data_IF_150211014049
#
_entry.id   IF_150211014049
#
_cell.length_a   1.000
_cell.length_b   1.000
_cell.length_c   1.000
_cell.angle_alpha   90.00
_cell.angle_beta   90.00
_cell.angle_gamma   90.00
#
_symmetry.space_group_name_H-M   'P 1'
#
loop_
_entity.id
_entity.type
_entity.pdbx_description
1 polymer ?
#
# COMPACT_ATOMS: atom_id res chain seq x y z
N UNK A 1 17.82 15.57 15.36
CA UNK A 1 19.21 15.47 15.65
C UNK A 1 19.25 15.06 16.98
N UNK A 2 19.98 13.80 17.50
CA UNK A 2 19.71 13.21 18.49
C UNK A 2 20.90 13.49 19.51
N UNK A 3 20.60 14.26 20.54
CA UNK A 3 21.62 14.44 21.62
C UNK A 3 21.16 13.74 23.25
N UNK A 4 21.68 11.97 23.13
CA UNK A 4 21.36 11.37 24.29
C UNK A 4 22.45 10.30 23.75
N UNK A 5 23.36 9.62 25.07
CA UNK A 5 24.28 8.61 24.60
C UNK A 5 23.79 7.31 24.53
N UNK A 6 22.23 6.58 25.18
CA UNK A 6 21.80 5.51 25.17
C UNK A 6 20.64 5.02 24.42
N UNK A 7 20.56 5.58 22.79
CA UNK A 7 19.74 5.44 21.77
C UNK A 7 19.91 4.41 20.96
N UNK A 8 18.23 3.84 20.84
CA UNK A 8 18.94 2.84 19.33
C UNK A 8 17.16 3.62 18.14
N UNK A 9 18.18 4.09 17.27
CA UNK A 9 17.59 4.81 16.15
C UNK A 9 17.70 4.04 14.90
N UNK A 10 16.82 3.89 13.71
CA UNK A 10 16.48 3.86 12.55
C UNK A 10 15.62 4.16 11.81
N UNK A 11 16.11 4.59 10.75
CA UNK A 11 15.51 4.81 9.52
C UNK A 11 15.28 3.79 8.00
N UNK A 12 14.55 3.82 7.51
CA UNK A 12 14.58 3.17 6.48
C UNK A 12 13.65 4.09 5.15
N UNK A 13 13.86 3.99 4.28
CA UNK A 13 13.26 4.18 2.53
C UNK A 13 13.33 3.28 1.48
N UNK A 14 12.27 2.53 1.22
CA UNK A 14 12.42 1.98 -0.35
C UNK A 14 11.44 2.91 -1.38
N UNK A 15 12.19 2.77 -2.64
CA UNK A 15 11.26 3.44 -3.60
C UNK A 15 11.28 2.08 -4.78
N UNK A 16 10.15 1.94 -5.50
CA UNK A 16 10.04 0.88 -6.51
C UNK A 16 9.31 1.08 -7.36
N UNK A 17 8.72 0.02 -8.60
CA UNK A 17 7.98 0.28 -9.23
C UNK A 17 6.93 -1.10 -9.08
N UNK A 18 5.74 -1.21 -9.87
CA UNK A 18 4.69 -2.33 -9.44
C UNK A 18 5.61 -3.79 -9.95
N UNK A 19 5.70 -4.42 -9.52
CA UNK A 19 6.28 -5.77 -9.99
C UNK A 19 5.27 -6.78 -11.30
N UNK A 20 6.51 -6.20 -12.13
CA UNK A 20 6.10 -6.75 -13.07
C UNK A 20 4.99 -8.53 -13.35
N UNK A 21 5.85 -9.26 -12.55
CA UNK A 21 5.30 -10.80 -12.24
C UNK A 21 4.52 -10.74 -11.53
N UNK A 22 4.04 -9.85 -10.60
CA UNK A 22 2.58 -10.03 -9.97
C UNK A 22 1.23 -9.69 -10.88
N UNK A 23 1.84 -8.49 -11.68
CA UNK A 23 0.98 -8.19 -12.70
C UNK A 23 0.54 -9.03 -13.52
N UNK A 24 1.47 -9.77 -14.48
CA UNK A 24 1.35 -10.60 -15.19
C UNK A 24 0.68 -11.68 -15.02
N UNK A 25 1.02 -12.65 -13.15
CA UNK A 25 0.11 -13.50 -12.80
C UNK A 25 -1.39 -13.28 -12.68
N UNK A 26 -1.70 -11.81 -12.02
CA UNK A 26 -3.20 -11.86 -12.11
C UNK A 26 -3.64 -11.73 -13.15
N UNK A 27 -3.20 -10.50 -14.68
CA UNK A 27 -3.51 -10.73 -15.85
C UNK A 27 -3.60 -12.52 -16.16
N UNK A 28 -2.74 -13.26 -16.11
CA UNK A 28 -3.24 -14.55 -16.38
C UNK A 28 -4.34 -15.68 -16.42
N UNK A 29 -4.94 -14.84 -15.01
CA UNK A 29 -6.13 -15.28 -14.36
C UNK A 29 -7.38 -14.02 -15.26
N UNK A 30 -6.86 -13.47 -15.92
CA UNK A 30 -8.63 -12.63 -16.34
C UNK A 30 -9.12 -11.43 -15.84
N UNK A 31 -7.95 -11.13 -15.00
CA UNK A 31 -8.23 -9.58 -14.25
C UNK A 31 -7.32 -8.60 -15.77
N UNK A 32 -8.37 -7.64 -15.76
CA UNK A 32 -7.76 -6.64 -16.86
C UNK A 32 -6.79 -6.15 -15.83
N UNK A 33 -5.82 -5.16 -16.79
CA UNK A 33 -4.14 -4.56 -16.48
C UNK A 33 -5.01 -3.36 -15.55
N UNK A 34 -6.06 -2.85 -15.60
CA UNK A 34 -6.43 -1.34 -15.05
C UNK A 34 -6.69 -2.44 -13.31
N UNK A 35 -7.34 -3.07 -13.10
CA UNK A 35 -8.19 -3.55 -12.20
C UNK A 35 -6.64 -4.62 -11.82
N UNK A 36 -5.84 -5.22 -12.03
CA UNK A 36 -4.44 -5.85 -11.45
C UNK A 36 -3.46 -4.67 -10.95
N UNK A 37 -3.40 -3.42 -11.49
CA UNK A 37 -2.59 -2.26 -11.45
C UNK A 37 -3.32 -1.58 -9.83
N UNK A 38 -4.75 -1.83 -9.62
CA UNK A 38 -5.28 -1.17 -8.67
C UNK A 38 -5.35 -1.83 -7.53
N UNK A 39 -5.51 -3.29 -8.09
CA UNK A 39 -5.60 -4.11 -7.09
C UNK A 39 -4.02 -3.97 -5.98
N UNK A 40 -3.07 -4.00 -6.38
CA UNK A 40 -1.64 -4.14 -6.40
C UNK A 40 -1.27 -2.97 -5.71
N UNK A 41 -1.62 -1.85 -5.98
CA UNK A 41 -1.80 -0.36 -5.14
C UNK A 41 -2.49 -0.61 -4.28
N UNK A 42 -3.89 -0.69 -4.17
CA UNK A 42 -4.79 -1.26 -3.10
C UNK A 42 -3.96 -1.77 -1.85
N UNK A 43 -3.52 -3.49 -2.43
CA UNK A 43 -2.50 -3.95 -1.22
C UNK A 43 -1.44 -3.32 -0.36
N UNK A 44 -1.15 -3.05 -1.30
CA UNK A 44 0.18 -1.66 -0.77
C UNK A 44 -0.02 -0.47 0.43
N UNK A 45 -1.22 0.07 0.05
CA UNK A 45 -1.96 1.33 0.58
C UNK A 45 -2.97 0.77 1.73
N UNK A 46 -3.70 -0.55 1.95
CA UNK A 46 -3.90 -1.12 3.00
C UNK A 46 -3.63 -1.55 4.04
N UNK A 47 -2.27 -2.28 3.50
CA UNK A 47 -1.44 -2.19 4.90
C UNK A 47 -1.37 -1.38 5.74
N UNK A 48 -0.76 -0.22 5.47
CA UNK A 48 -1.02 1.11 6.47
C UNK A 48 -2.50 1.23 7.28
N UNK A 49 -3.78 1.19 6.15
CA UNK A 49 -4.60 1.61 6.64
C UNK A 49 -5.35 0.09 7.49
N UNK A 50 -4.87 -0.77 7.95
CA UNK A 50 -5.71 -1.91 8.55
C UNK A 50 -5.29 -2.06 9.93
N UNK A 51 -4.04 -1.19 10.33
CA UNK A 51 -3.46 -1.07 11.27
C UNK A 51 -4.29 0.57 12.07
N UNK A 52 -5.12 0.40 11.83
CA UNK A 52 -6.49 1.63 12.49
C UNK A 52 -6.73 0.78 13.37
N UNK A 53 -7.39 1.63 14.52
CA UNK A 53 -8.73 0.78 15.00
C UNK A 53 -10.31 0.93 15.25
N UNK A 54 -10.05 2.26 14.27
CA UNK A 54 -11.54 2.99 14.19
C UNK A 54 -12.06 2.62 12.93
N UNK A 55 -12.97 1.90 12.57
CA UNK A 55 -13.58 1.23 11.37
C UNK A 55 -14.07 2.33 10.45
N UNK A 56 -14.58 3.39 11.21
CA UNK A 56 -14.93 4.61 10.39
C UNK A 56 -14.06 5.23 9.77
N UNK A 57 -12.81 5.11 10.50
CA UNK A 57 -11.82 5.65 9.91
C UNK A 57 -11.30 5.65 8.68
N UNK A 58 -11.35 4.07 8.86
CA UNK A 58 -10.88 2.82 7.99
C UNK A 58 -11.45 2.89 6.39
N UNK A 59 -13.00 2.79 6.95
CA UNK A 59 -14.09 2.85 5.57
C UNK A 59 -14.12 4.14 4.89
N UNK A 60 -13.62 5.16 5.72
CA UNK A 60 -13.27 6.06 4.81
C UNK A 60 -12.44 6.69 4.22
N UNK A 61 -10.96 6.24 4.18
CA UNK A 61 -9.96 5.95 4.03
C UNK A 61 -9.90 5.01 2.44
N UNK A 62 -10.08 3.99 2.66
CA UNK A 62 -10.56 2.90 1.52
C UNK A 62 -11.25 3.71 0.56
N UNK A 63 -12.35 4.32 0.94
CA UNK A 63 -13.29 5.20 0.07
C UNK A 63 -12.04 6.12 -0.79
N UNK A 64 -11.37 6.77 -0.13
CA UNK A 64 -10.29 7.44 -0.79
C UNK A 64 -9.53 6.81 -1.23
N UNK A 65 -8.71 6.00 -1.39
CA UNK A 65 -7.56 5.35 -1.90
C UNK A 65 -8.13 4.46 -3.24
N UNK A 66 -9.49 4.37 -2.68
CA UNK A 66 -10.11 3.79 -4.28
C UNK A 66 -10.54 4.76 -5.67
N UNK A 67 -11.10 5.50 -4.50
CA UNK A 67 -11.41 7.09 -5.61
C UNK A 67 -10.16 7.38 -6.58
N UNK A 68 -8.90 7.35 -6.06
CA UNK A 68 -7.29 7.42 -6.27
C UNK A 68 -7.00 6.61 -7.44
N UNK A 69 -7.11 5.25 -7.52
CA UNK A 69 -6.73 4.22 -8.23
C UNK A 69 -7.37 3.40 -9.66
N UNK A 70 -8.56 4.45 -9.47
CA UNK A 70 -9.17 4.79 -11.13
C UNK A 70 -8.93 6.14 -11.79
#
# INVERSE_FOLDING_TARGET
EIYADDVKCSHGSTTGAIDPESLFYLRARGISYEDARALLLYAFAHDVVEELEDEALQNYLDARIAARLK
#
